data_IF_980693823461
#
_entry.id   IF_980693823461
#
_cell.length_a   1.000
_cell.length_b   1.000
_cell.length_c   1.000
_cell.angle_alpha   90.00
_cell.angle_beta   90.00
_cell.angle_gamma   90.00
#
_symmetry.space_group_name_H-M   'P 1'
#
loop_
_entity.id
_entity.type
_entity.pdbx_description
1 polymer ?
#
# COMPACT_ATOMS: atom_id res chain seq x y z
N UNK A 1 -28.90 -16.40 6.13
CA UNK A 1 -28.58 -15.14 5.26
C UNK A 1 -29.42 -15.03 3.41
N UNK A 2 -30.33 -13.95 3.88
CA UNK A 2 -30.82 -14.23 2.98
C UNK A 2 -30.73 -13.99 1.10
N UNK A 3 -30.58 -15.28 0.25
CA UNK A 3 -29.67 -14.74 -0.67
C UNK A 3 -30.28 -13.35 -1.74
N UNK A 4 -29.40 -12.44 -2.38
CA UNK A 4 -29.89 -11.24 -2.75
C UNK A 4 -30.44 -11.29 -3.98
N UNK A 5 -31.28 -10.79 -4.12
CA UNK A 5 -32.50 -11.14 -5.07
C UNK A 5 -31.65 -10.09 -6.51
N UNK A 6 -32.35 -10.90 -8.05
CA UNK A 6 -31.74 -10.80 -9.60
C UNK A 6 -31.64 -9.31 -9.47
N UNK A 7 -32.49 -8.72 -9.11
CA UNK A 7 -32.72 -7.24 -9.25
C UNK A 7 -31.76 -5.96 -8.22
N UNK A 8 -31.30 -6.64 -6.58
CA UNK A 8 -30.35 -6.46 -6.27
C UNK A 8 -29.01 -6.33 -6.92
N UNK A 9 -28.54 -7.36 -7.30
CA UNK A 9 -27.45 -8.04 -8.27
C UNK A 9 -27.33 -7.44 -9.54
N UNK A 10 -28.68 -6.81 -10.14
CA UNK A 10 -27.81 -5.82 -11.21
C UNK A 10 -27.84 -4.75 -10.79
N UNK A 11 -28.66 -3.98 -10.02
CA UNK A 11 -28.23 -2.82 -9.49
C UNK A 11 -27.22 -2.33 -8.79
N UNK A 12 -26.27 -3.72 -8.14
CA UNK A 12 -24.75 -3.58 -7.76
C UNK A 12 -24.11 -3.66 -8.75
N UNK A 13 -24.42 -4.48 -9.83
CA UNK A 13 -23.63 -4.63 -10.90
C UNK A 13 -23.40 -2.93 -11.64
N UNK A 14 -24.53 -2.22 -11.78
CA UNK A 14 -25.15 -1.09 -12.75
C UNK A 14 -23.80 -0.38 -11.70
N UNK A 15 -23.98 0.23 -10.56
CA UNK A 15 -23.19 0.97 -9.66
C UNK A 15 -21.76 0.62 -9.73
N UNK A 16 -21.53 -0.48 -9.75
CA UNK A 16 -19.74 -0.94 -9.49
C UNK A 16 -19.19 -0.57 -11.61
N UNK A 17 -20.08 -0.70 -12.46
CA UNK A 17 -19.49 -0.46 -13.83
C UNK A 17 -19.71 0.98 -13.79
N UNK A 18 -21.09 1.22 -13.40
CA UNK A 18 -20.81 3.03 -13.02
C UNK A 18 -19.66 4.39 -12.82
N UNK A 19 -19.19 3.24 -11.73
CA UNK A 19 -17.83 3.56 -10.67
C UNK A 19 -16.91 3.42 -11.78
N UNK A 20 -17.22 2.15 -12.23
CA UNK A 20 -15.33 2.04 -12.91
C UNK A 20 -15.28 2.55 -14.04
N UNK A 21 -16.74 3.19 -15.17
CA UNK A 21 -16.16 3.60 -16.31
C UNK A 21 -16.22 5.17 -15.87
N UNK A 22 -16.78 6.11 -15.11
CA UNK A 22 -16.60 7.23 -14.40
C UNK A 22 -14.72 7.24 -13.98
N UNK A 23 -14.35 6.08 -13.40
CA UNK A 23 -12.80 6.59 -12.81
C UNK A 23 -12.33 5.96 -14.25
N UNK A 24 -12.73 5.86 -15.10
CA UNK A 24 -12.01 5.48 -16.18
C UNK A 24 -10.75 4.20 -16.42
N UNK A 25 -11.15 3.50 -15.82
CA UNK A 25 -10.38 2.06 -15.67
C UNK A 25 -10.52 0.97 -16.39
N UNK A 26 -12.24 1.19 -17.05
CA UNK A 26 -12.84 0.40 -18.15
C UNK A 26 -13.40 1.11 -18.30
N UNK A 27 -13.76 0.95 -20.18
CA UNK A 27 -14.06 1.25 -21.52
C UNK A 27 -14.95 0.36 -21.52
N UNK A 28 -16.31 1.20 -22.47
CA UNK A 28 -16.88 0.23 -22.96
C UNK A 28 -16.79 0.37 -24.85
N UNK A 29 -16.80 -0.66 -25.32
CA UNK A 29 -16.87 -1.20 -25.99
C UNK A 29 -18.18 -0.26 -27.03
N UNK A 30 -17.49 -0.05 -28.38
CA UNK A 30 -18.70 0.25 -29.38
C UNK A 30 -19.89 -1.32 -29.92
N UNK A 31 -18.48 -2.00 -30.20
CA UNK A 31 -19.01 -3.39 -30.60
C UNK A 31 -18.42 -4.27 -29.51
N UNK A 32 -19.09 -5.87 -29.18
CA UNK A 32 -18.36 -6.61 -28.08
C UNK A 32 -17.18 -7.31 -28.61
N UNK A 33 -16.01 -7.21 -28.00
CA UNK A 33 -14.94 -8.04 -28.11
C UNK A 33 -15.21 -9.49 -28.64
N UNK A 34 -13.89 -10.27 -29.04
CA UNK A 34 -14.36 -11.72 -29.76
C UNK A 34 -14.80 -12.43 -28.75
N UNK A 35 -14.78 -12.59 -27.47
CA UNK A 35 -15.33 -13.22 -26.43
C UNK A 35 -17.11 -12.48 -26.24
N UNK A 36 -17.15 -11.30 -26.55
CA UNK A 36 -18.18 -11.33 -26.82
C UNK A 36 -18.88 -9.88 -25.36
N UNK A 37 -17.88 -9.59 -25.11
CA UNK A 37 -17.86 -8.31 -23.91
C UNK A 37 -18.25 -7.19 -24.16
N UNK A 38 -18.74 -5.92 -23.52
CA UNK A 38 -18.87 -4.90 -23.37
C UNK A 38 -18.15 -3.87 -23.35
N UNK A 39 -17.39 -4.45 -22.23
CA UNK A 39 -16.67 -3.56 -21.51
C UNK A 39 -14.96 -4.68 -21.76
N UNK A 40 -14.05 -3.69 -21.54
CA UNK A 40 -12.24 -3.87 -21.31
C UNK A 40 -11.67 -3.05 -20.63
N UNK A 41 -10.43 -3.38 -19.61
CA UNK A 41 -9.83 -2.24 -19.09
C UNK A 41 -9.00 -1.26 -20.20
N UNK A 42 -8.94 -0.59 -19.25
CA UNK A 42 -8.51 0.77 -20.22
C UNK A 42 -7.69 0.61 -20.83
N UNK A 43 -7.29 0.40 -21.95
CA UNK A 43 -5.78 0.28 -22.81
C UNK A 43 -4.99 1.70 -22.05
N UNK A 44 -5.35 2.94 -22.21
CA UNK A 44 -4.49 4.13 -21.46
C UNK A 44 -5.03 4.67 -20.39
N UNK A 45 -5.09 3.51 -19.44
CA UNK A 45 -4.45 3.94 -17.92
C UNK A 45 -3.04 4.11 -17.59
N UNK A 46 -2.24 3.59 -18.76
CA UNK A 46 -0.94 4.70 -18.74
C UNK A 46 -0.64 5.42 -19.63
N UNK A 47 -1.68 6.15 -20.81
CA UNK A 47 -1.58 7.59 -21.53
C UNK A 47 -2.65 8.23 -21.47
N UNK A 48 -2.16 9.23 -21.03
CA UNK A 48 -3.03 10.78 -21.19
C UNK A 48 -4.47 10.86 -19.74
N UNK A 49 -4.13 11.88 -18.94
CA UNK A 49 -4.15 13.45 -19.18
C UNK A 49 -4.69 14.27 -18.87
N UNK A 50 -5.36 14.89 -18.56
CA UNK A 50 -6.15 16.43 -18.20
C UNK A 50 -5.65 17.72 -16.89
N UNK A 51 -5.74 18.30 -17.12
CA UNK A 51 -4.95 19.61 -16.27
C UNK A 51 -5.82 20.13 -15.23
N UNK A 52 -7.06 19.44 -14.75
CA UNK A 52 -8.38 20.15 -15.02
C UNK A 52 -8.47 20.28 -13.36
N UNK A 53 -8.15 19.48 -12.48
CA UNK A 53 -8.29 19.94 -10.71
C UNK A 53 -8.25 21.26 -10.49
N UNK A 54 -8.54 22.13 -9.73
CA UNK A 54 -8.20 23.25 -9.22
C UNK A 54 -6.98 23.26 -8.67
N UNK A 55 -7.03 22.19 -7.65
CA UNK A 55 -5.72 22.31 -6.39
C UNK A 55 -4.68 21.58 -7.20
N UNK A 56 -4.25 21.18 -8.28
CA UNK A 56 -2.75 21.40 -8.75
C UNK A 56 -1.58 21.93 -8.62
N UNK A 57 -2.00 23.59 -9.22
CA UNK A 57 -0.81 24.06 -8.86
C UNK A 57 -0.54 24.59 -7.25
N UNK A 58 -1.29 24.50 -6.47
CA UNK A 58 -1.15 24.30 -4.96
C UNK A 58 -0.10 23.34 -4.21
N UNK A 59 -0.41 21.80 -4.90
CA UNK A 59 -0.22 20.82 -4.74
C UNK A 59 1.46 20.67 -4.76
N UNK A 60 1.79 21.21 -6.07
CA UNK A 60 3.22 21.17 -6.58
C UNK A 60 4.29 22.46 -5.97
N UNK A 61 3.55 23.67 -5.52
CA UNK A 61 3.96 24.18 -4.48
C UNK A 61 4.34 23.69 -3.15
N UNK A 62 3.41 23.22 -2.93
CA UNK A 62 3.39 22.73 -1.66
C UNK A 62 5.03 21.16 -1.64
N UNK A 63 4.88 20.58 -2.53
CA UNK A 63 5.80 19.17 -2.64
C UNK A 63 7.17 20.38 -2.96
N UNK A 64 7.38 21.21 -3.83
CA UNK A 64 8.23 21.91 -3.73
C UNK A 64 8.94 22.53 -2.70
N UNK A 65 7.94 23.36 -1.59
CA UNK A 65 8.34 23.84 -0.18
C UNK A 65 8.65 22.50 0.45
N UNK A 66 7.93 21.38 0.62
CA UNK A 66 8.69 20.40 0.92
C UNK A 66 10.12 20.12 0.70
N UNK A 67 10.67 19.69 -0.22
CA UNK A 67 11.35 19.39 -1.18
C UNK A 67 12.82 20.43 -0.82
N UNK A 68 12.62 21.78 -1.11
CA UNK A 68 13.26 22.66 -0.28
C UNK A 68 13.90 22.71 1.31
N UNK A 69 12.51 22.58 1.97
CA UNK A 69 13.24 22.30 3.55
C UNK A 69 13.82 21.30 4.16
N UNK A 70 13.74 20.19 3.43
CA UNK A 70 14.88 19.12 3.56
C UNK A 70 16.31 19.35 3.33
N UNK A 71 16.45 19.98 1.54
CA UNK A 71 17.69 20.54 1.23
C UNK A 71 18.24 20.96 2.36
N UNK A 72 17.76 22.12 2.94
CA UNK A 72 18.70 23.34 3.69
C UNK A 72 18.52 22.73 4.98
N UNK A 73 17.57 21.92 5.47
CA UNK A 73 18.24 21.13 6.71
C UNK A 73 19.46 19.96 6.50
N UNK A 74 19.43 19.32 5.69
CA UNK A 74 20.93 18.60 5.38
C UNK A 74 21.91 19.21 5.06
N UNK A 75 21.95 20.63 4.41
CA UNK A 75 22.83 21.46 4.37
C UNK A 75 23.31 22.10 6.07
N UNK A 76 22.54 22.28 6.44
CA UNK A 76 22.63 22.28 7.88
C UNK A 76 23.35 21.70 8.78
N UNK A 77 22.87 20.29 9.06
CA UNK A 77 23.57 19.11 9.51
C UNK A 77 24.50 19.32 9.20
N UNK A 78 24.84 18.98 7.63
CA UNK A 78 26.50 18.81 6.99
C UNK A 78 27.18 20.37 7.81
N UNK A 79 26.85 21.03 7.64
CA UNK A 79 27.50 22.35 7.89
C UNK A 79 27.95 22.62 10.03
N UNK A 80 26.89 21.73 10.20
CA UNK A 80 27.23 21.81 12.15
C UNK A 80 27.92 20.27 12.06
N UNK A 81 27.98 19.14 11.60
CA UNK A 81 29.06 18.09 11.43
C UNK A 81 30.64 18.58 10.68
N UNK A 82 30.47 19.50 10.41
CA UNK A 82 31.67 20.20 9.36
C UNK A 82 32.60 20.89 10.71
N UNK A 83 31.98 21.38 11.71
CA UNK A 83 32.49 22.17 11.93
C UNK A 83 32.38 21.23 14.16
N UNK A 84 31.66 20.33 13.94
CA UNK A 84 31.86 20.00 15.33
C UNK A 84 33.20 18.72 15.39
N UNK A 85 33.55 18.38 13.58
CA UNK A 85 34.71 17.64 13.70
C UNK A 85 36.35 18.51 13.97
N UNK A 86 35.96 19.98 13.69
CA UNK A 86 37.05 20.86 14.27
C UNK A 86 37.22 20.53 16.05
N UNK A 87 35.91 20.45 17.09
CA UNK A 87 35.79 20.12 17.84
C UNK A 87 35.71 18.89 18.42
N UNK A 88 37.20 18.43 18.66
CA UNK A 88 36.72 16.81 19.07
C UNK A 88 36.30 16.64 20.59
N UNK A 89 35.39 16.15 20.71
CA UNK A 89 34.67 15.72 21.85
C UNK A 89 33.01 14.95 21.52
N UNK A 90 33.35 13.62 21.84
CA UNK A 90 32.58 12.13 22.07
C UNK A 90 30.82 13.02 22.16
N UNK A 91 29.95 13.04 21.32
CA UNK A 91 28.33 13.23 21.64
C UNK A 91 28.23 11.74 22.09
N UNK A 92 27.45 12.08 23.72
CA UNK A 92 26.64 10.50 24.09
C UNK A 92 25.37 10.90 23.23
N UNK A 93 25.20 9.68 22.86
CA UNK A 93 23.89 9.63 21.61
C UNK A 93 22.92 9.05 22.91
N UNK A 94 22.00 10.17 23.35
CA UNK A 94 20.97 9.96 24.36
C UNK A 94 19.75 9.04 23.35
N UNK A 95 19.11 7.81 23.73
CA UNK A 95 18.78 6.21 23.29
C UNK A 95 17.03 6.94 23.43
N UNK A 96 16.89 8.08 23.51
CA UNK A 96 15.39 8.64 23.57
C UNK A 96 14.96 9.60 22.79
N UNK A 97 15.57 9.78 21.72
CA UNK A 97 15.26 10.84 20.52
C UNK A 97 14.14 10.13 19.38
N UNK A 98 13.47 9.05 19.95
CA UNK A 98 12.56 8.73 19.01
C UNK A 98 11.65 9.05 18.25
N UNK A 99 10.95 10.68 18.96
CA UNK A 99 9.93 10.97 17.76
C UNK A 99 10.45 11.81 16.87
N UNK A 100 11.90 12.37 16.88
CA UNK A 100 12.69 13.81 16.01
C UNK A 100 13.17 13.16 14.83
N UNK A 101 13.54 11.48 14.79
CA UNK A 101 13.99 10.54 13.80
C UNK A 101 12.99 10.24 13.12
N UNK A 102 11.89 10.46 12.75
CA UNK A 102 10.46 9.98 11.96
C UNK A 102 10.37 10.96 10.82
N UNK A 103 10.70 12.39 11.27
CA UNK A 103 11.18 13.27 10.35
C UNK A 103 12.01 13.66 9.37
N UNK A 104 13.17 12.66 9.30
CA UNK A 104 13.95 12.80 8.32
C UNK A 104 14.68 11.41 7.49
N UNK A 105 14.11 10.85 7.60
CA UNK A 105 13.84 9.40 6.48
C UNK A 105 13.26 9.79 5.49
N UNK A 106 14.36 9.15 4.51
CA UNK A 106 13.35 9.00 2.64
C UNK A 106 12.24 9.23 2.41
N UNK A 107 11.62 8.24 2.92
CA UNK A 107 10.52 7.76 3.06
C UNK A 107 9.50 8.97 4.58
N UNK A 108 9.80 9.49 5.00
CA UNK A 108 8.72 10.59 5.87
C UNK A 108 8.57 11.10 4.88
N UNK A 109 9.55 11.93 3.73
CA UNK A 109 9.15 12.95 3.19
C UNK A 109 8.66 12.39 1.92
N UNK A 110 8.74 11.54 1.56
CA UNK A 110 7.83 10.72 0.17
C UNK A 110 6.29 10.65 0.82
N UNK A 111 6.02 10.27 2.13
CA UNK A 111 4.50 9.99 2.51
C UNK A 111 4.36 11.72 2.67
N UNK A 112 5.06 12.25 3.41
CA UNK A 112 4.67 13.66 3.49
C UNK A 112 4.12 14.06 2.13
N UNK A 113 4.53 14.10 1.41
CA UNK A 113 4.20 14.23 -0.57
C UNK A 113 3.09 13.90 -0.77
N UNK A 114 3.15 11.73 -0.25
CA UNK A 114 1.50 11.44 -0.73
C UNK A 114 0.04 11.96 0.36
N UNK A 115 0.36 12.48 1.76
CA UNK A 115 -0.35 13.38 2.59
C UNK A 115 -0.77 14.43 1.90
N UNK A 116 0.13 15.16 1.33
CA UNK A 116 -0.45 16.27 0.36
C UNK A 116 -1.14 16.02 -1.14
N UNK A 117 -0.66 15.12 -1.70
CA UNK A 117 -1.39 15.05 -2.53
C UNK A 117 -2.48 14.23 -2.07
N UNK A 118 -3.23 13.54 -1.18
CA UNK A 118 -4.10 12.88 -0.41
C UNK A 118 -5.24 13.72 -0.24
N UNK A 119 -4.26 15.31 0.35
CA UNK A 119 -5.61 16.12 0.99
C UNK A 119 -5.86 16.88 -0.52
N UNK A 120 -5.17 17.02 -1.47
CA UNK A 120 -6.19 17.80 -2.83
C UNK A 120 -7.24 16.60 -3.29
N UNK A 121 -7.75 15.39 -2.82
CA UNK A 121 -8.41 14.78 -3.39
C UNK A 121 -9.71 14.96 -2.85
N UNK A 122 -10.93 14.52 -3.10
CA UNK A 122 -12.09 14.19 -2.26
C UNK A 122 -11.95 13.68 -1.43
N UNK A 123 -13.27 13.90 -0.21
CA UNK A 123 -13.36 12.49 0.80
C UNK A 123 -14.05 11.37 0.43
N UNK A 124 -13.33 10.46 0.40
CA UNK A 124 -13.59 9.01 0.01
C UNK A 124 -14.85 8.27 1.87
N UNK A 125 -15.84 9.41 2.15
CA UNK A 125 -16.33 9.69 3.19
C UNK A 125 -16.33 7.77 3.49
N UNK A 126 -17.33 6.92 2.99
CA UNK A 126 -17.13 5.49 3.67
C UNK A 126 -16.25 4.79 4.13
N UNK A 127 -14.76 5.35 3.72
CA UNK A 127 -13.66 4.88 3.72
C UNK A 127 -13.22 5.63 5.49
N UNK A 128 -13.35 6.88 5.51
CA UNK A 128 -12.55 7.57 6.57
C UNK A 128 -13.62 7.29 7.74
N UNK A 129 -14.96 7.04 7.28
CA UNK A 129 -16.07 6.58 8.26
C UNK A 129 -15.60 5.23 9.16
N UNK A 130 -15.10 4.30 7.88
CA UNK A 130 -14.57 3.01 8.66
C UNK A 130 -12.88 3.33 9.53
N UNK A 131 -12.34 3.87 8.85
CA UNK A 131 -11.19 4.11 9.79
C UNK A 131 -11.11 4.53 11.22
N UNK A 132 -12.07 5.90 11.22
CA UNK A 132 -12.92 6.43 12.18
C UNK A 132 -14.09 5.74 13.66
N UNK A 133 -14.65 4.62 13.03
CA UNK A 133 -15.02 3.50 13.91
C UNK A 133 -13.87 3.06 14.53
N UNK A 134 -13.09 2.35 13.83
CA UNK A 134 -12.13 1.31 13.74
C UNK A 134 -10.71 1.88 15.74
N UNK A 135 -10.82 2.92 15.22
CA UNK A 135 -9.95 4.12 15.82
C UNK A 135 -10.49 4.21 17.20
N UNK A 136 -11.92 4.79 16.85
CA UNK A 136 -12.55 4.93 18.16
C UNK A 136 -12.70 3.47 19.27
N UNK A 137 -12.89 1.96 18.26
CA UNK A 137 -12.98 1.10 19.53
C UNK A 137 -11.81 0.65 19.62
N UNK A 138 -11.16 0.60 19.08
CA UNK A 138 -8.90 0.76 19.80
C UNK A 138 -8.99 1.56 20.73
N UNK A 139 -9.24 2.68 21.00
CA UNK A 139 -9.05 4.05 21.41
C UNK A 139 -9.94 3.18 22.93
N UNK A 140 -11.31 3.50 22.63
CA UNK A 140 -12.04 2.50 23.95
C UNK A 140 -11.39 1.45 24.74
N UNK A 141 -10.91 0.08 23.58
CA UNK A 141 -10.17 -0.81 23.89
C UNK A 141 -9.22 -0.66 25.54
N UNK A 142 -8.83 0.50 24.67
CA UNK A 142 -6.74 1.10 25.46
C UNK A 142 -7.69 1.59 26.75
N UNK A 143 -8.77 2.87 26.83
CA UNK A 143 -8.83 3.65 27.75
C UNK A 143 -9.86 2.77 28.92
N UNK A 144 -10.04 1.44 28.55
CA UNK A 144 -10.79 0.81 29.33
C UNK A 144 -10.11 -0.49 29.88
N UNK A 145 -8.75 -0.69 29.28
CA UNK A 145 -7.44 -1.56 29.75
C UNK A 145 -6.62 -0.60 30.54
N UNK A 146 -6.75 0.83 30.33
CA UNK A 146 -6.05 1.74 31.30
C UNK A 146 -7.01 1.88 32.58
N UNK A 147 -8.50 1.55 32.78
CA UNK A 147 -9.26 1.76 34.23
C UNK A 147 -9.48 3.25 34.06
N UNK A 148 -9.58 4.15 32.55
CA UNK A 148 -10.42 5.06 32.34
C UNK A 148 -11.47 5.19 32.99
N UNK A 149 -11.65 6.55 33.70
CA UNK A 149 -13.43 6.56 34.15
C UNK A 149 -14.51 6.65 33.04
N UNK A 150 -15.81 6.22 32.65
CA UNK A 150 -16.15 5.95 31.71
C UNK A 150 -16.91 7.22 31.28
N UNK A 151 -17.20 8.38 32.22
CA UNK A 151 -17.36 9.84 31.36
C UNK A 151 -15.99 10.32 30.61
N UNK A 152 -14.78 10.21 31.41
CA UNK A 152 -13.79 10.46 30.81
C UNK A 152 -13.53 9.57 29.40
N UNK A 153 -13.91 8.50 29.15
CA UNK A 153 -14.11 8.12 28.25
C UNK A 153 -14.79 8.46 27.12
N UNK A 154 -16.01 8.27 27.41
CA UNK A 154 -16.56 9.43 26.37
C UNK A 154 -16.37 10.49 25.82
N UNK A 155 -15.91 11.72 26.70
CA UNK A 155 -15.23 13.07 26.16
C UNK A 155 -13.92 12.30 25.61
N UNK A 156 -12.92 11.27 25.64
CA UNK A 156 -12.16 11.01 24.68
C UNK A 156 -11.93 10.53 23.13
N UNK A 157 -12.89 9.78 23.16
CA UNK A 157 -13.61 9.11 21.85
C UNK A 157 -14.46 9.78 21.35
N UNK A 158 -15.15 11.00 21.14
CA UNK A 158 -15.58 12.39 21.24
C UNK A 158 -14.90 12.49 20.16
N UNK A 159 -13.70 13.17 20.62
CA UNK A 159 -12.04 13.62 19.84
C UNK A 159 -11.60 12.81 18.97
N UNK A 160 -11.73 11.61 18.44
CA UNK A 160 -11.36 10.51 17.84
C UNK A 160 -11.74 10.10 16.34
N UNK A 161 -11.04 10.99 15.88
CA UNK A 161 -10.96 11.30 14.42
C UNK A 161 -10.17 10.08 13.18
N UNK A 162 -10.54 10.39 11.64
CA UNK A 162 -9.26 9.87 11.30
C UNK A 162 -8.07 10.72 10.94
N UNK A 163 -6.89 10.16 10.64
CA UNK A 163 -5.65 10.48 10.82
C UNK A 163 -5.14 11.37 9.63
N UNK A 164 -4.89 12.96 9.93
CA UNK A 164 -4.56 13.99 9.12
C UNK A 164 -3.02 14.33 9.10
N UNK A 165 -1.99 13.40 8.99
CA UNK A 165 -0.68 14.23 8.51
C UNK A 165 -0.68 15.48 8.38
N UNK A 166 0.03 16.35 8.39
CA UNK A 166 0.58 17.77 7.53
C UNK A 166 -0.56 18.71 7.96
N UNK A 167 -1.37 18.24 8.61
CA UNK A 167 -3.34 19.15 8.37
C UNK A 167 -2.84 20.75 8.80
N UNK A 168 -2.30 20.55 9.96
CA UNK A 168 -1.96 22.32 10.13
C UNK A 168 -1.01 22.71 9.15
N UNK A 169 0.23 22.31 8.62
CA UNK A 169 0.69 22.64 7.64
C UNK A 169 0.20 23.34 6.01
N UNK A 170 -0.64 22.06 5.96
CA UNK A 170 -0.99 22.00 4.55
C UNK A 170 -2.34 22.73 4.71
N UNK A 171 -2.86 23.40 5.57
CA UNK A 171 -3.99 24.68 5.87
C UNK A 171 -3.60 25.87 5.27
N UNK A 172 -2.54 25.72 6.27
CA UNK A 172 -1.99 27.41 6.41
C UNK A 172 -1.19 27.64 5.49
N UNK A 173 -0.86 26.79 4.40
CA UNK A 173 -0.42 26.61 3.01
C UNK A 173 -1.44 26.94 2.13
N UNK A 174 -2.10 26.31 2.02
CA UNK A 174 -3.36 26.64 1.52
C UNK A 174 -4.29 28.00 1.81
N UNK A 175 -4.26 28.86 2.46
CA UNK A 175 -4.72 29.98 2.99
C UNK A 175 -3.53 30.99 2.24
N UNK A 176 -2.39 30.70 2.38
CA UNK A 176 -1.43 31.52 1.68
C UNK A 176 -1.88 31.51 0.19
N UNK A 177 -1.99 30.56 -0.03
CA UNK A 177 -2.16 30.19 -2.09
C UNK A 177 -3.54 30.92 -2.12
N UNK A 178 -4.19 30.56 -1.35
CA UNK A 178 -5.69 31.43 -1.80
C UNK A 178 -5.93 32.64 -1.65
N UNK A 179 -5.02 33.42 -0.98
CA UNK A 179 -4.95 35.20 -1.22
C UNK A 179 -4.22 35.40 -2.41
N UNK A 180 -2.95 34.74 -3.16
CA UNK A 180 -2.14 34.74 -3.87
C UNK A 180 -3.60 34.31 -5.25
N UNK A 181 -4.51 33.34 -5.32
CA UNK A 181 -5.00 33.16 -6.25
C UNK A 181 -6.83 32.60 -5.55
N UNK A 182 -7.30 34.28 -5.97
CA UNK A 182 -8.43 34.16 -5.22
C UNK A 182 -9.86 33.72 -6.00
N UNK A 183 -9.52 33.08 -7.75
CA UNK A 183 -10.14 32.40 -7.69
C UNK A 183 -10.23 30.96 -7.90
N UNK A 184 -9.75 30.64 -7.03
CA UNK A 184 -9.61 29.24 -6.35
C UNK A 184 -10.87 29.09 -5.47
N UNK A 185 -11.86 29.89 -4.67
CA UNK A 185 -12.43 30.37 -4.24
C UNK A 185 -13.67 29.52 -3.74
N UNK A 186 -13.79 28.92 -2.73
CA UNK A 186 -14.89 27.47 -2.57
C UNK A 186 -13.96 26.45 -2.63
N UNK A 187 -12.93 26.12 -3.24
CA UNK A 187 -11.88 24.83 -2.90
C UNK A 187 -11.20 24.72 -1.81
N UNK A 188 -11.03 23.76 -1.05
CA UNK A 188 -10.22 23.59 0.06
C UNK A 188 -9.48 22.12 -0.34
N UNK A 189 -8.33 22.19 0.88
CA UNK A 189 -7.70 21.27 0.95
C UNK A 189 -8.56 20.04 2.04
N UNK A 190 -8.41 18.67 1.95
CA UNK A 190 -9.41 17.60 2.85
C UNK A 190 -8.12 17.19 3.47
N UNK A 191 -7.30 17.00 4.38
CA UNK A 191 -5.90 16.36 4.87
C UNK A 191 -6.37 14.83 5.53
N UNK A 192 -6.14 13.97 4.98
CA UNK A 192 -6.37 12.49 5.22
C UNK A 192 -5.45 11.59 4.82
N UNK A 193 -5.64 10.45 5.63
CA UNK A 193 -4.60 9.45 5.41
C UNK A 193 -5.26 7.94 5.11
N UNK A 194 -5.50 7.92 4.05
CA UNK A 194 -5.63 6.20 3.32
C UNK A 194 -4.20 5.63 2.02
N UNK A 195 -4.54 5.96 1.50
CA UNK A 195 -3.15 5.69 0.47
C UNK A 195 -1.58 5.24 1.51
N UNK A 196 -1.49 6.73 2.47
CA UNK A 196 -0.26 6.81 3.40
C UNK A 196 -0.24 5.77 4.04
N UNK A 197 -1.64 5.64 4.90
CA UNK A 197 -1.87 4.67 6.04
C UNK A 197 -1.89 3.24 5.15
N UNK A 198 -2.50 2.97 4.42
CA UNK A 198 -2.47 1.62 3.71
C UNK A 198 -0.65 0.87 3.23
N UNK A 199 0.06 2.41 2.86
CA UNK A 199 1.15 1.70 2.81
C UNK A 199 2.20 1.79 3.98
N UNK A 200 2.08 2.27 5.00
CA UNK A 200 2.73 2.42 6.40
C UNK A 200 2.39 1.08 6.90
N UNK A 201 1.30 0.86 6.87
CA UNK A 201 0.30 -0.67 7.33
C UNK A 201 0.90 -1.63 6.54
N UNK A 202 1.71 -1.42 5.36
CA UNK A 202 1.85 -2.80 4.55
C UNK A 202 0.43 -3.68 3.92
N UNK A 203 -0.13 -3.32 4.47
CA UNK A 203 -1.77 -3.39 3.72
C UNK A 203 -2.09 -4.36 2.29
N UNK A 204 -3.03 -5.16 2.43
CA UNK A 204 -2.82 -5.44 0.85
C UNK A 204 -4.86 -5.03 0.98
N UNK A 205 -5.45 -4.75 -0.08
CA UNK A 205 -6.32 -4.26 -0.32
C UNK A 205 -7.80 -5.01 0.88
N UNK A 206 -7.41 -6.62 0.84
CA UNK A 206 -8.54 -7.46 1.38
C UNK A 206 -8.20 -7.46 2.76
N UNK A 207 -6.66 -6.52 3.16
CA UNK A 207 -6.53 -6.71 4.71
C UNK A 207 -7.17 -5.59 4.61
N UNK A 208 -7.30 -4.23 4.09
CA UNK A 208 -7.44 -2.77 4.71
C UNK A 208 -9.03 -3.21 4.70
N UNK A 209 -9.70 -3.59 3.39
CA UNK A 209 -11.04 -3.68 3.82
C UNK A 209 -11.68 -4.65 4.69
N UNK A 210 -10.96 -6.02 5.54
CA UNK A 210 -11.63 -6.37 6.54
C UNK A 210 -11.41 -5.74 8.16
N UNK A 211 -9.66 -4.99 7.91
CA UNK A 211 -9.94 -4.20 9.01
C UNK A 211 -10.64 -3.34 9.21
N UNK A 212 -10.96 -2.12 8.04
CA UNK A 212 -12.05 -1.05 8.41
C UNK A 212 -13.34 -1.39 8.40
N UNK A 213 -13.33 -2.97 7.99
CA UNK A 213 -14.92 -3.39 7.63
C UNK A 213 -15.70 -2.56 6.36
N UNK A 214 -14.80 -2.25 5.33
CA UNK A 214 -15.32 -1.72 4.07
C UNK A 214 -15.93 -2.84 3.05
N UNK A 215 -16.44 -4.04 3.39
CA UNK A 215 -17.01 -4.87 2.62
C UNK A 215 -18.20 -4.37 1.28
N UNK A 216 -18.76 -3.37 1.62
CA UNK A 216 -19.50 -2.80 0.71
C UNK A 216 -19.31 -1.07 -0.06
N UNK A 217 -18.33 -0.92 0.38
CA UNK A 217 -17.49 -0.22 0.01
C UNK A 217 -16.30 -0.03 -1.15
N UNK A 218 -15.62 -1.00 -0.95
CA UNK A 218 -14.71 -1.97 -1.52
C UNK A 218 -13.89 -0.97 -3.16
N UNK A 219 -15.04 -0.71 -3.80
CA UNK A 219 -14.81 -0.25 -5.04
C UNK A 219 -14.55 1.59 -4.29
N UNK A 220 -15.32 1.90 -3.66
CA UNK A 220 -14.99 3.10 -3.45
C UNK A 220 -13.14 3.37 -2.76
N UNK A 221 -12.70 2.54 -2.08
CA UNK A 221 -11.76 2.60 -1.47
C UNK A 221 -10.75 2.48 -3.09
N UNK A 222 -10.89 1.29 -3.72
CA UNK A 222 -10.20 1.20 -4.86
C UNK A 222 -10.38 2.66 -5.87
N UNK A 223 -11.12 3.17 -6.14
CA UNK A 223 -11.46 4.31 -7.15
C UNK A 223 -10.32 5.11 -6.42
N UNK A 224 -10.40 5.63 -5.24
CA UNK A 224 -10.16 6.28 -4.36
C UNK A 224 -8.51 6.27 -4.21
N UNK A 225 -7.80 5.10 -4.32
CA UNK A 225 -6.32 4.72 -4.63
C UNK A 225 -5.73 4.90 -5.95
N UNK A 226 -7.02 4.70 -6.79
CA UNK A 226 -6.22 4.80 -8.71
C UNK A 226 -6.12 6.51 -8.53
N UNK A 227 -7.74 7.32 -7.95
CA UNK A 227 -7.20 8.87 -7.62
C UNK A 227 -5.74 9.48 -7.21
N UNK A 228 -5.61 8.69 -6.50
CA UNK A 228 -4.37 8.88 -5.37
C UNK A 228 -2.76 8.69 -6.79
N UNK A 229 -2.87 7.79 -6.84
CA UNK A 229 -2.03 6.95 -7.99
C UNK A 229 -1.82 8.28 -8.81
N UNK A 230 -3.09 8.37 -9.38
CA UNK A 230 -2.78 8.86 -11.10
C UNK A 230 -2.69 10.67 -10.50
N UNK A 231 -2.79 11.22 -9.17
CA UNK A 231 -2.70 12.51 -8.85
C UNK A 231 -0.93 12.74 -8.46
N UNK A 232 -0.49 11.65 -7.86
CA UNK A 232 1.05 11.78 -7.71
C UNK A 232 1.61 11.36 -9.09
N UNK A 233 1.39 10.99 -9.96
CA UNK A 233 2.05 11.08 -11.24
C UNK A 233 1.46 12.38 -11.87
N UNK A 234 0.39 12.88 -11.76
CA UNK A 234 0.10 14.04 -12.48
C UNK A 234 0.82 15.42 -11.80
N UNK A 235 0.99 15.26 -10.62
CA UNK A 235 1.14 16.48 -9.55
C UNK A 235 2.47 16.60 -9.36
N UNK A 236 3.01 15.16 -8.78
CA UNK A 236 4.78 15.17 -8.97
C UNK A 236 5.94 15.53 -9.87
N UNK A 237 6.76 16.78 -10.13
CA UNK A 237 7.36 16.99 -10.80
C UNK A 237 8.66 15.94 -10.67
N UNK A 238 9.30 15.52 -11.81
CA UNK A 238 10.10 14.71 -12.50
C UNK A 238 11.52 14.66 -11.27
N UNK A 239 11.63 15.76 -10.95
CA UNK A 239 12.92 16.32 -10.25
C UNK A 239 12.80 16.38 -8.53
N UNK A 240 11.05 15.81 -8.43
CA UNK A 240 10.79 15.11 -7.20
C UNK A 240 10.60 14.08 -6.79
N UNK A 241 10.64 13.55 -7.56
CA UNK A 241 10.31 11.50 -7.74
C UNK A 241 11.69 10.93 -7.48
N UNK A 242 11.58 10.95 -5.66
CA UNK A 242 12.77 10.46 -5.09
C UNK A 242 12.46 8.27 -5.50
N UNK A 243 13.58 8.04 -5.23
CA UNK A 243 13.56 6.45 -5.13
C UNK A 243 11.82 5.35 -4.34
N UNK A 244 11.96 6.21 -2.98
CA UNK A 244 10.98 6.29 -2.02
C UNK A 244 9.50 6.82 -2.55
N UNK A 245 9.65 7.96 -2.94
CA UNK A 245 8.13 8.12 -3.63
C UNK A 245 7.69 7.71 -5.19
N UNK A 246 8.54 7.14 -6.07
CA UNK A 246 8.25 5.72 -7.14
C UNK A 246 7.78 5.01 -6.50
N UNK A 247 8.35 4.60 -5.67
CA UNK A 247 8.19 2.99 -5.55
C UNK A 247 6.55 2.68 -4.14
N UNK A 248 6.27 3.75 -3.52
CA UNK A 248 4.98 4.39 -3.28
C UNK A 248 3.80 4.27 -4.28
N UNK A 249 4.25 5.20 -5.60
CA UNK A 249 4.00 4.71 -6.72
C UNK A 249 3.58 3.80 -7.49
N UNK A 250 4.29 3.09 -7.05
CA UNK A 250 4.25 1.58 -7.74
C UNK A 250 4.11 0.74 -7.20
N UNK A 251 3.90 0.76 -5.92
CA UNK A 251 2.99 0.07 -5.18
C UNK A 251 1.56 0.12 -4.94
N UNK A 252 1.13 1.16 -5.37
CA UNK A 252 -0.02 1.93 -5.52
C UNK A 252 -0.42 1.42 -6.83
N UNK A 253 0.36 1.44 -7.84
CA UNK A 253 -0.22 1.35 -9.23
C UNK A 253 -0.26 -0.28 -9.21
N UNK A 254 0.23 -0.88 -8.87
CA UNK A 254 0.14 -2.56 -8.75
C UNK A 254 -0.83 -3.21 -8.09
N UNK A 255 -1.25 -1.79 -6.58
CA UNK A 255 -2.65 -2.58 -5.99
C UNK A 255 -3.58 -2.44 -7.31
N UNK A 256 -4.03 -1.05 -7.77
CA UNK A 256 -5.22 -0.66 -8.37
C UNK A 256 -5.30 -1.44 -9.95
N UNK A 257 -3.90 -2.40 -10.44
CA UNK A 257 -4.55 -3.10 -11.40
C UNK A 257 -4.63 -4.57 -10.94
N UNK A 258 -4.16 -4.99 -10.06
CA UNK A 258 -4.82 -6.08 -9.55
C UNK A 258 -6.41 -6.24 -9.07
N UNK A 259 -6.79 -5.34 -8.95
CA UNK A 259 -8.14 -5.14 -8.54
C UNK A 259 -8.95 -4.92 -9.92
N UNK A 260 -8.46 -4.09 -10.98
CA UNK A 260 -9.22 -4.41 -12.18
C UNK A 260 -9.49 -5.62 -12.95
N UNK A 261 -8.63 -6.26 -12.56
CA UNK A 261 -8.89 -7.83 -12.86
C UNK A 261 -9.57 -8.29 -12.33
N UNK A 262 -9.75 -8.42 -10.57
CA UNK A 262 -10.89 -9.03 -9.67
C UNK A 262 -12.01 -8.87 -9.95
N UNK A 263 -12.63 -7.40 -10.52
CA UNK A 263 -13.26 -6.50 -10.10
C UNK A 263 -14.23 -6.86 -11.43
N UNK A 264 -13.46 -7.15 -12.13
CA UNK A 264 -13.60 -7.77 -14.12
C UNK A 264 -14.40 -9.19 -13.77
N UNK A 265 -13.46 -10.12 -12.85
CA UNK A 265 -13.98 -11.46 -12.85
C UNK A 265 -15.33 -11.34 -12.07
N UNK A 266 -15.49 -10.36 -11.49
CA UNK A 266 -16.65 -10.56 -10.44
C UNK A 266 -17.87 -10.03 -11.25
N UNK A 267 -17.52 -8.88 -11.94
CA UNK A 267 -18.52 -8.21 -12.83
C UNK A 267 -19.42 -9.64 -13.49
N UNK A 268 -18.28 -9.96 -14.19
CA UNK A 268 -19.10 -10.93 -15.31
C UNK A 268 -19.32 -12.13 -14.68
N UNK A 269 -18.92 -12.67 -13.43
CA UNK A 269 -20.15 -13.66 -12.37
C UNK A 269 -21.31 -12.76 -12.19
N UNK A 270 -21.28 -11.66 -12.02
CA UNK A 270 -22.65 -11.47 -11.43
C UNK A 270 -23.69 -11.75 -12.68
N UNK A 271 -23.30 -10.96 -13.99
CA UNK A 271 -23.79 -11.07 -15.15
C UNK A 271 -23.98 -12.57 -15.59
N UNK A 272 -23.59 -12.98 -15.14
CA UNK A 272 -23.29 -14.78 -15.47
C UNK A 272 -25.19 -15.05 -14.41
N UNK A 273 -24.88 -14.54 -13.21
CA UNK A 273 -25.73 -15.21 -12.19
C UNK A 273 -26.84 -14.34 -12.49
N UNK A 274 -26.88 -13.09 -13.07
CA UNK A 274 -28.44 -12.29 -13.40
C UNK A 274 -28.37 -12.87 -14.87
N UNK A 275 -27.91 -13.55 -15.59
CA UNK A 275 -28.82 -14.49 -16.45
C UNK A 275 -29.41 -15.95 -16.15
N UNK A 276 -29.34 -15.74 -14.79
CA UNK A 276 -29.92 -17.14 -14.23
C UNK A 276 -28.80 -18.55 -14.74
N UNK A 277 -27.81 -18.42 -14.56
CA UNK A 277 -26.13 -19.33 -15.17
C UNK A 277 -26.10 -20.13 -13.84
N UNK A 278 -26.36 -21.17 -13.40
CA UNK A 278 -25.48 -21.89 -12.11
C UNK A 278 -24.10 -21.48 -12.32
N UNK A 279 -23.45 -20.83 -11.30
CA UNK A 279 -22.04 -20.09 -10.71
C UNK A 279 -21.83 -21.11 -9.84
N UNK A 280 -20.45 -21.80 -9.65
CA UNK A 280 -20.09 -22.01 -8.33
C UNK A 280 -19.51 -21.06 -7.60
N UNK A 281 -19.37 -21.25 -6.34
CA UNK A 281 -18.65 -20.40 -5.25
C UNK A 281 -17.07 -20.56 -6.21
N UNK A 282 -16.70 -19.29 -6.48
CA UNK A 282 -15.45 -19.22 -6.51
C UNK A 282 -14.54 -19.50 -5.93
N UNK A 283 -13.64 -20.60 -6.11
CA UNK A 283 -12.50 -20.92 -5.43
C UNK A 283 -11.24 -20.32 -6.13
N UNK A 284 -10.17 -19.09 -5.30
CA UNK A 284 -9.63 -18.31 -6.27
C UNK A 284 -8.80 -19.25 -7.40
N UNK A 285 -8.94 -20.34 -7.96
CA UNK A 285 -8.65 -20.73 -9.30
C UNK A 285 -9.42 -20.48 -10.08
N UNK A 286 -10.84 -20.10 -9.92
CA UNK A 286 -11.43 -19.86 -11.41
C UNK A 286 -11.78 -18.10 -11.87
N UNK A 287 -11.02 -17.70 -11.16
CA UNK A 287 -10.98 -16.12 -11.38
C UNK A 287 -10.30 -16.03 -12.94
N UNK A 288 -9.49 -17.25 -13.43
CA UNK A 288 -9.02 -17.65 -15.26
C UNK A 288 -9.74 -17.84 -15.64
N UNK A 289 -10.34 -17.01 -16.70
CA UNK A 289 -10.70 -16.81 -18.65
C UNK A 289 -10.33 -15.80 -18.88
N UNK A 290 -9.30 -15.61 -19.92
CA UNK A 290 -8.97 -14.90 -21.39
C UNK A 290 -9.16 -13.04 -21.32
N UNK A 291 -7.96 -12.80 -20.85
CA UNK A 291 -7.73 -11.47 -20.09
C UNK A 291 -7.67 -11.00 -18.51
N UNK A 292 -6.46 -12.07 -18.18
CA UNK A 292 -5.86 -11.90 -16.93
C UNK A 292 -4.70 -11.27 -17.65
N UNK A 293 -4.61 -9.33 -16.79
CA UNK A 293 -3.52 -8.72 -16.76
C UNK A 293 -2.54 -9.39 -16.39
N UNK A 294 -1.95 -9.57 -17.10
CA UNK A 294 -0.03 -9.96 -16.75
C UNK A 294 0.66 -8.60 -16.25
N UNK A 295 0.55 -9.17 -14.65
CA UNK A 295 1.22 -8.54 -13.42
C UNK A 295 2.41 -8.35 -13.88
N UNK A 296 3.21 -9.40 -14.34
CA UNK A 296 4.51 -9.31 -14.80
C UNK A 296 5.14 -8.43 -16.11
N UNK A 297 4.25 -7.58 -16.45
CA UNK A 297 4.44 -7.19 -17.84
C UNK A 297 5.03 -5.84 -17.54
N UNK A 298 5.00 -5.40 -16.29
CA UNK A 298 5.94 -3.72 -15.66
C UNK A 298 6.34 -4.73 -14.03
N UNK A 299 7.76 -4.87 -14.47
CA UNK A 299 8.72 -5.25 -13.81
C UNK A 299 8.94 -4.67 -12.56
N UNK A 300 8.85 -3.35 -12.71
CA UNK A 300 9.03 -2.49 -11.36
C UNK A 300 7.64 -2.46 -10.68
N UNK A 301 6.54 -2.74 -10.96
CA UNK A 301 5.18 -3.09 -10.64
C UNK A 301 5.12 -4.75 -10.02
N UNK A 302 5.53 -5.60 -10.70
CA UNK A 302 5.55 -6.40 -10.16
C UNK A 302 6.58 -7.56 -8.60
N UNK A 303 7.74 -6.42 -8.83
CA UNK A 303 8.77 -6.09 -7.72
C UNK A 303 7.89 -5.38 -6.44
N UNK A 304 7.25 -4.42 -6.73
CA UNK A 304 6.51 -3.79 -5.52
C UNK A 304 5.23 -4.79 -4.83
N UNK A 305 4.86 -5.55 -5.22
CA UNK A 305 3.73 -6.63 -5.01
C UNK A 305 4.66 -7.75 -3.98
N UNK A 306 5.73 -8.32 -4.62
CA UNK A 306 6.34 -9.14 -4.53
C UNK A 306 6.69 -8.70 -2.84
N UNK A 307 7.55 -7.70 -2.97
CA UNK A 307 7.91 -7.23 -1.63
C UNK A 307 7.13 -6.32 -0.68
N UNK A 308 5.56 -6.25 -1.20
CA UNK A 308 4.72 -6.13 -0.13
C UNK A 308 4.44 -7.39 0.44
N UNK A 309 4.26 -8.43 0.17
CA UNK A 309 4.22 -9.60 0.41
C UNK A 309 5.53 -10.36 1.59
N UNK A 310 6.18 -9.99 1.22
CA UNK A 310 7.14 -10.30 1.66
C UNK A 310 7.36 -9.12 3.55
N UNK A 311 7.45 -8.56 3.22
CA UNK A 311 6.83 -7.36 4.11
C UNK A 311 5.55 -7.84 5.21
N UNK A 312 4.85 -8.14 4.82
CA UNK A 312 3.07 -8.58 4.95
C UNK A 312 3.85 -9.62 6.17
N UNK A 313 4.92 -11.06 5.66
CA UNK A 313 5.64 -11.59 6.30
C UNK A 313 6.25 -11.34 8.04
N UNK A 314 7.25 -10.37 7.44
CA UNK A 314 7.94 -9.45 8.58
C UNK A 314 7.54 -9.36 9.39
N UNK A 315 5.91 -8.66 8.96
CA UNK A 315 5.15 -7.94 10.04
C UNK A 315 4.39 -8.84 10.81
N UNK A 316 3.79 -9.79 10.18
CA UNK A 316 3.47 -10.79 10.78
C UNK A 316 4.62 -12.05 11.91
N UNK A 317 6.27 -11.76 11.33
CA UNK A 317 6.87 -12.18 12.56
C UNK A 317 7.15 -11.30 13.22
N UNK A 318 7.16 -10.12 13.77
CA UNK A 318 7.34 -8.78 14.30
C UNK A 318 5.83 -9.42 15.50
N UNK A 319 4.84 -9.76 15.18
CA UNK A 319 3.56 -10.04 15.89
C UNK A 319 3.98 -11.76 16.81
N UNK A 320 4.68 -12.41 16.28
CA UNK A 320 5.19 -13.92 16.20
C UNK A 320 3.65 -15.04 15.91
N UNK A 321 3.42 -14.19 14.44
CA UNK A 321 2.41 -14.75 13.60
C UNK A 321 2.91 -15.15 12.23
N UNK A 322 3.62 -15.35 12.18
CA UNK A 322 4.60 -15.85 11.55
C UNK A 322 3.50 -16.65 10.10
N UNK A 323 3.84 -18.57 11.41
CA UNK A 323 3.39 -19.23 10.68
C UNK A 323 1.90 -19.08 10.31
N UNK A 324 1.32 -18.64 11.06
CA UNK A 324 -0.25 -18.17 10.61
C UNK A 324 -0.51 -17.82 9.06
N UNK A 325 0.51 -16.58 8.42
CA UNK A 325 0.62 -15.81 7.85
C UNK A 325 0.82 -16.51 6.66
N UNK A 326 1.58 -17.60 6.81
CA UNK A 326 2.37 -18.37 5.43
C UNK A 326 1.57 -19.76 5.46
N UNK A 327 0.75 -20.57 6.38
CA UNK A 327 -0.31 -21.46 6.43
C UNK A 327 -0.55 -22.05 5.32
N UNK A 328 -1.07 -21.30 4.42
CA UNK A 328 -1.66 -21.33 3.50
C UNK A 328 -1.21 -21.43 1.92
N UNK A 329 0.01 -20.75 2.07
CA UNK A 329 0.96 -20.71 0.83
C UNK A 329 1.77 -21.83 0.69
N UNK A 330 1.91 -22.38 -0.08
CA UNK A 330 2.63 -23.39 -0.98
C UNK A 330 4.17 -23.18 0.06
N UNK A 331 4.65 -24.04 0.54
CA UNK A 331 5.98 -23.95 1.37
C UNK A 331 6.88 -24.92 -0.01
N UNK A 332 8.48 -24.61 0.51
CA UNK A 332 9.29 -25.11 -0.20
C UNK A 332 10.76 -24.93 0.73
N UNK A 333 12.03 -25.99 0.24
CA UNK A 333 13.19 -26.10 0.92
C UNK A 333 13.77 -25.26 0.31
N UNK A 334 15.15 -24.69 0.28
CA UNK A 334 16.06 -24.10 -0.11
C UNK A 334 16.65 -24.67 -1.73
N UNK A 335 15.98 -25.52 -2.24
CA UNK A 335 16.01 -26.25 -3.70
C UNK A 335 14.65 -26.21 -4.10
N UNK A 336 14.11 -25.58 -3.65
CA UNK A 336 12.45 -25.52 -4.25
C UNK A 336 11.81 -26.53 -3.83
N UNK A 337 12.06 -27.73 -3.55
CA UNK A 337 11.07 -28.93 -3.33
C UNK A 337 9.95 -28.72 -2.87
N UNK A 338 8.79 -29.41 -2.53
CA UNK A 338 7.79 -29.20 -1.54
C UNK A 338 8.09 -29.17 -0.33
N UNK A 339 7.99 -28.52 0.60
CA UNK A 339 8.15 -29.02 1.71
C UNK A 339 6.80 -28.31 2.95
N UNK A 340 6.51 -29.36 3.96
CA UNK A 340 5.32 -29.03 4.71
C UNK A 340 5.85 -28.86 6.17
N UNK A 341 5.97 -27.73 6.58
CA UNK A 341 6.47 -27.32 8.00
C UNK A 341 4.57 -26.77 8.54
N UNK A 342 4.88 -27.63 10.00
CA UNK A 342 3.38 -26.70 10.74
C UNK A 342 3.61 -25.20 11.46
N UNK A 343 2.41 -24.21 11.35
CA UNK A 343 2.35 -22.96 11.43
C UNK A 343 3.43 -22.88 13.02
N UNK A 344 3.27 -23.95 14.09
CA UNK A 344 4.64 -23.73 15.12
C UNK A 344 6.07 -24.00 14.56
N UNK A 345 6.42 -24.62 13.90
CA UNK A 345 8.01 -25.06 13.51
C UNK A 345 7.95 -23.68 12.60
N UNK A 346 7.23 -23.00 11.78
CA UNK A 346 7.46 -22.27 11.18
C UNK A 346 7.90 -20.37 12.09
N UNK A 347 6.91 -20.35 12.93
CA UNK A 347 6.89 -19.98 14.18
C UNK A 347 8.44 -19.95 15.17
N UNK A 348 8.71 -21.04 15.13
CA UNK A 348 9.85 -21.59 15.77
C UNK A 348 10.78 -21.32 15.41
N UNK A 349 10.93 -20.57 14.31
CA UNK A 349 12.42 -20.78 13.02
C UNK A 349 13.15 -19.61 13.76
N UNK A 350 12.27 -18.37 14.20
CA UNK A 350 12.71 -17.09 14.92
C UNK A 350 12.99 -17.17 16.14
N UNK A 351 12.94 -18.32 16.73
CA UNK A 351 13.71 -18.70 18.13
C UNK A 351 14.71 -18.31 18.78
N UNK A 352 15.61 -18.25 17.75
CA UNK A 352 17.22 -17.90 17.98
C UNK A 352 17.02 -16.50 18.00
N UNK A 353 16.64 -16.07 16.67
CA UNK A 353 16.41 -14.08 16.82
C UNK A 353 15.79 -13.92 18.20
N UNK A 354 14.77 -14.13 18.48
CA UNK A 354 13.74 -13.39 19.69
C UNK A 354 14.83 -14.00 20.79
N UNK A 355 15.48 -14.56 20.92
CA UNK A 355 17.04 -14.68 21.95
C UNK A 355 17.65 -13.80 22.40
N UNK A 356 17.80 -13.46 20.77
CA UNK A 356 19.16 -12.25 20.97
C UNK A 356 18.55 -11.03 20.37
N UNK A 357 17.21 -10.46 20.06
CA UNK A 357 17.06 -9.15 19.95
C UNK A 357 15.35 -9.03 20.42
N UNK A 358 14.63 -8.12 20.71
CA UNK A 358 13.82 -7.47 21.18
C UNK A 358 12.54 -7.11 20.44
N UNK A 359 12.83 -6.55 19.36
CA UNK A 359 12.02 -6.22 17.90
C UNK A 359 12.30 -6.54 16.61
N UNK A 360 11.35 -6.94 15.62
CA UNK A 360 11.61 -6.74 14.41
C UNK A 360 11.57 -5.34 13.56
N UNK A 361 12.10 -4.76 12.68
CA UNK A 361 11.32 -3.49 12.01
C UNK A 361 11.05 -3.64 11.02
N UNK A 362 9.31 -2.20 11.31
CA UNK A 362 8.19 -2.90 10.22
C UNK A 362 7.90 -1.27 10.14
N UNK A 363 8.54 -0.50 9.77
CA UNK A 363 8.42 0.56 9.96
C UNK A 363 8.62 1.16 7.83
N UNK A 364 8.21 2.04 7.51
CA UNK A 364 9.07 2.42 5.85
C UNK A 364 9.81 2.18 5.46
N UNK A 365 11.00 2.61 6.71
CA UNK A 365 12.60 1.92 5.90
C UNK A 365 12.67 0.81 6.18
N UNK A 366 12.34 -0.12 7.53
CA UNK A 366 12.40 -1.84 7.13
C UNK A 366 11.83 -2.22 6.06
N UNK A 367 10.80 -1.50 5.47
CA UNK A 367 10.50 -1.86 4.14
C UNK A 367 11.56 -1.92 2.56
N UNK A 368 12.79 -0.89 2.89
CA UNK A 368 13.14 -0.21 2.03
C UNK A 368 13.68 -1.10 1.20
N UNK A 369 14.66 -0.70 -0.07
CA UNK A 369 14.62 -1.50 -1.46
C UNK A 369 16.06 -2.30 -0.77
N UNK A 370 16.79 -1.59 -0.15
CA UNK A 370 18.62 -2.37 0.61
C UNK A 370 18.24 -3.11 1.27
N UNK A 371 17.00 -3.46 1.78
CA UNK A 371 16.36 -4.87 2.60
C UNK A 371 15.93 -5.41 1.82
N UNK A 372 15.35 -5.71 0.85
CA UNK A 372 14.69 -6.20 0.01
C UNK A 372 15.75 -6.79 -1.40
N UNK A 373 15.98 -8.13 -1.71
CA UNK A 373 16.76 -8.96 -2.87
C UNK A 373 15.32 -9.63 -3.77
N UNK A 374 15.88 -9.22 -4.76
CA UNK A 374 15.06 -10.27 -6.00
C UNK A 374 15.92 -10.62 -6.92
N UNK A 375 16.45 -11.51 -7.08
CA UNK A 375 17.36 -12.44 -7.97
C UNK A 375 16.40 -12.55 -9.44
N UNK A 376 15.78 -11.66 -9.74
CA UNK A 376 15.35 -11.69 -11.42
C UNK A 376 16.18 -11.20 -11.92
N UNK A 377 16.33 -12.53 -13.45
CA UNK A 377 17.27 -12.22 -14.45
C UNK A 377 17.41 -10.48 -15.23
N UNK A 378 18.68 -10.47 -15.28
CA UNK A 378 18.65 -8.17 -15.81
C UNK A 378 17.45 -8.55 -17.32
N UNK A 379 17.18 -6.93 -17.29
CA UNK A 379 16.10 -6.66 -18.33
C UNK A 379 16.62 -7.21 -19.54
N UNK A 380 17.60 -7.05 -19.97
CA UNK A 380 18.36 -7.78 -20.97
C UNK A 380 18.30 -9.63 -21.21
N UNK A 381 18.16 -10.03 -20.51
CA UNK A 381 17.68 -11.49 -20.89
C UNK A 381 16.82 -12.15 -21.37
N UNK A 382 15.63 -10.72 -21.67
CA UNK A 382 14.22 -10.83 -22.14
C UNK A 382 13.22 -10.82 -21.12
N UNK A 383 12.09 -11.68 -21.43
CA UNK A 383 10.83 -11.47 -19.97
C UNK A 383 11.58 -12.49 -19.35
N UNK A 384 11.20 -12.42 -17.94
CA UNK A 384 11.79 -13.03 -17.02
C UNK A 384 10.85 -14.36 -17.19
N UNK A 385 11.08 -15.59 -16.67
CA UNK A 385 10.45 -16.87 -17.02
C UNK A 385 10.99 -17.35 -15.66
N UNK A 386 10.26 -18.64 -14.90
CA UNK A 386 10.43 -19.37 -13.94
C UNK A 386 10.26 -19.32 -12.85
N UNK A 387 10.71 -19.67 -11.34
CA UNK A 387 10.83 -19.49 -10.27
C UNK A 387 12.26 -18.56 -9.98
N UNK A 388 12.01 -17.38 -9.06
CA UNK A 388 13.18 -17.18 -8.50
C UNK A 388 13.20 -16.77 -6.81
N UNK A 389 14.13 -16.24 -6.65
CA UNK A 389 14.12 -16.37 -4.97
C UNK A 389 14.17 -14.94 -4.68
N UNK A 390 13.79 -14.82 -3.56
CA UNK A 390 13.36 -13.07 -3.42
C UNK A 390 13.63 -13.71 -1.51
N UNK A 391 13.95 -12.49 -1.33
CA UNK A 391 14.69 -12.49 0.28
C UNK A 391 14.57 -11.13 0.48
N UNK A 392 14.04 -11.07 2.04
CA UNK A 392 13.55 -9.70 2.75
C UNK A 392 14.55 -9.86 4.20
N UNK A 393 15.90 -8.98 4.17
CA UNK A 393 16.33 -8.91 5.56
C UNK A 393 15.53 -7.86 6.32
N UNK A 394 15.90 -8.77 7.68
CA UNK A 394 15.20 -8.65 9.11
C UNK A 394 15.84 -7.28 9.40
N UNK A 395 14.98 -5.69 9.61
CA UNK A 395 15.87 -5.29 10.54
C UNK A 395 16.08 -5.35 12.36
N UNK A 396 17.02 -5.34 12.54
CA UNK A 396 17.11 -5.86 13.94
C UNK A 396 17.03 -4.38 14.90
N UNK A 397 17.23 -4.54 15.97
CA UNK A 397 17.95 -3.41 17.07
C UNK A 397 19.55 -3.19 16.80
N UNK A 398 20.34 -3.99 17.00
CA UNK A 398 22.03 -3.98 15.60
C UNK A 398 22.27 -3.40 14.88
N UNK A 399 20.83 -3.59 13.87
CA UNK A 399 21.35 -3.35 12.40
C UNK A 399 21.82 -4.12 11.90
N UNK A 400 22.10 -5.44 12.24
CA UNK A 400 23.53 -6.34 12.19
C UNK A 400 22.68 -6.97 10.60
N UNK A 401 21.64 -6.85 10.01
CA UNK A 401 20.94 -7.66 8.62
C UNK A 401 21.82 -9.13 8.55
N UNK A 402 21.83 -10.08 9.61
CA UNK A 402 22.04 -11.05 9.23
C UNK A 402 21.02 -12.14 9.40
N UNK A 403 19.93 -11.62 9.98
CA UNK A 403 18.66 -12.87 9.76
C UNK A 403 17.49 -12.16 7.98
N UNK A 404 17.45 -13.69 7.48
CA UNK A 404 17.04 -13.07 6.10
C UNK A 404 15.45 -13.81 6.43
N UNK A 405 14.41 -13.81 6.14
CA UNK A 405 13.10 -14.14 5.25
C UNK A 405 13.32 -14.67 3.79
N UNK A 406 12.92 -16.00 3.54
CA UNK A 406 13.49 -16.30 2.13
C UNK A 406 11.92 -16.39 1.59
N UNK A 407 11.63 -16.04 0.31
CA UNK A 407 10.43 -17.30 -0.81
C UNK A 407 11.05 -17.17 -1.79
N UNK A 408 10.48 -17.93 -2.84
CA UNK A 408 10.48 -18.65 -4.15
C UNK A 408 8.89 -17.59 -5.17
N UNK A 409 9.08 -16.90 -6.48
CA UNK A 409 8.14 -16.59 -6.55
C UNK A 409 8.35 -17.15 -7.77
N UNK A 410 7.16 -17.84 -8.63
CA UNK A 410 7.02 -18.31 -9.92
C UNK A 410 6.48 -17.17 -10.70
N UNK A 411 6.98 -16.56 -11.90
CA UNK A 411 6.83 -15.55 -12.63
C UNK A 411 5.55 -16.21 -13.60
N UNK A 412 5.79 -17.32 -14.23
CA UNK A 412 4.49 -17.73 -15.04
C UNK A 412 3.57 -18.53 -14.65
N UNK A 413 3.55 -18.80 -13.45
CA UNK A 413 2.34 -19.07 -12.70
C UNK A 413 1.77 -17.96 -12.11
N UNK A 414 2.53 -16.52 -12.07
CA UNK A 414 2.02 -15.40 -11.75
C UNK A 414 1.36 -14.29 -12.97
N UNK A 415 2.17 -14.74 -13.86
CA UNK A 415 1.36 -14.15 -15.42
C UNK A 415 0.27 -15.13 -15.38
N UNK A 416 0.07 -16.57 -15.48
CA UNK A 416 -0.98 -17.14 -15.74
C UNK A 416 -2.24 -17.19 -15.06
N UNK A 417 -1.91 -16.66 -14.16
CA UNK A 417 -3.18 -16.73 -13.04
C UNK A 417 -3.51 -15.31 -12.70
N UNK A 418 -2.80 -14.40 -13.25
CA UNK A 418 -3.27 -13.02 -13.32
C UNK A 418 -2.88 -12.30 -11.13
N UNK A 419 -2.20 -13.28 -10.33
CA UNK A 419 -2.23 -12.51 -8.98
C UNK A 419 -0.59 -13.30 -8.63
N UNK A 420 0.25 -12.82 -7.70
CA UNK A 420 1.23 -13.29 -7.29
C UNK A 420 1.45 -14.61 -6.59
N UNK A 421 2.19 -15.45 -7.21
CA UNK A 421 2.21 -16.66 -6.99
C UNK A 421 3.77 -17.11 -6.10
N UNK A 422 3.63 -17.05 -4.70
CA UNK A 422 5.12 -16.90 -4.08
C UNK A 422 4.55 -17.96 -3.01
N UNK A 423 5.81 -18.65 -3.17
CA UNK A 423 5.77 -19.84 -1.86
C UNK A 423 6.98 -19.47 -0.52
N UNK A 424 6.88 -19.66 0.61
CA UNK A 424 7.04 -19.49 1.67
C UNK A 424 8.72 -20.73 1.59
N UNK A 425 10.00 -20.22 1.79
CA UNK A 425 10.96 -21.07 1.57
C UNK A 425 12.02 -21.12 3.30
N UNK A 426 11.76 -19.76 3.95
CA UNK A 426 11.97 -20.23 5.40
C UNK A 426 12.76 -19.02 5.86
N UNK A 427 13.24 -19.24 7.16
CA UNK A 427 14.07 -18.00 8.12
C UNK A 427 15.30 -18.66 7.93
N UNK A 428 16.65 -17.74 7.18
CA UNK A 428 17.73 -18.17 7.77
C UNK A 428 18.60 -17.11 8.31
N UNK A 429 19.94 -17.06 8.92
CA UNK A 429 20.70 -16.42 9.95
C UNK A 429 22.19 -16.57 8.91
N UNK A 430 22.84 -15.77 8.47
CA UNK A 430 24.13 -15.84 7.82
C UNK A 430 24.70 -15.69 9.19
N UNK A 431 25.53 -16.88 8.62
CA UNK A 431 26.83 -17.18 9.77
C UNK A 431 28.24 -16.14 9.58
#
# INVERSE_FOLDING_TARGET
MKEPTRDELLAQIDEMLASLIDAELIEALDEPDPDGRPYRPNPKLQDRFSLDRPLSPFVVDMLSAIADAERDATEANEATEATDTEAGAPAESDPQAAPAARASSPYGIALDMVSVVEASLEDPSAVLQGQRRVLRDEEWARLTAEGVEFSERQNRIAEVDWPRPLRDEVVAAWRIHLDANPWLAGEWVRPKSIARDMFEQGETITGYVHRYGLRRSEGVLVRYLADVYRALERNVPDHLRTPELAEIGDSLAAVVRSVDSSLLAEWERLERIARGEEVDEIGPEDAAIDGVVDITRNRREFRALVRSELFRWVQAAARRQLGAAVAELPQVDAHGEALRRGVDEIDGSLHDFWSEHAWIGIDPAARAATWFIFDEPPVSAGPATGRHAVTQILVDPADSGEWRLHGLVDIDASRDEGVLVIAFAGVERLS
#
